data_IF_448617135506
#
_entry.id   IF_448617135506
#
_cell.length_a   1.000
_cell.length_b   1.000
_cell.length_c   1.000
_cell.angle_alpha   90.00
_cell.angle_beta   90.00
_cell.angle_gamma   90.00
#
_symmetry.space_group_name_H-M   'P 1'
#
loop_
_entity.id
_entity.type
_entity.pdbx_description
1 polymer ?
#
# COMPACT_ATOMS: atom_id res chain seq x y z
N UNK A 1 -10.96 30.03 -20.19
CA UNK A 1 -11.41 29.01 -20.52
C UNK A 1 -12.81 28.76 -20.59
N UNK A 2 -12.97 27.82 -21.33
CA UNK A 2 -14.68 27.56 -22.32
C UNK A 2 -15.44 27.48 -21.14
N UNK A 3 -16.77 27.39 -21.38
CA UNK A 3 -17.97 27.28 -20.31
C UNK A 3 -17.60 25.62 -20.36
N UNK A 4 -17.70 24.96 -21.07
CA UNK A 4 -17.81 23.47 -20.83
C UNK A 4 -16.95 22.72 -20.16
N UNK A 5 -15.47 23.42 -20.05
CA UNK A 5 -14.06 23.47 -19.19
C UNK A 5 -14.83 23.28 -17.52
N UNK A 6 -15.33 24.58 -17.29
CA UNK A 6 -16.06 25.39 -16.38
C UNK A 6 -17.43 24.08 -15.74
N UNK A 7 -17.77 23.60 -16.46
CA UNK A 7 -19.04 22.57 -15.78
C UNK A 7 -18.70 21.39 -16.01
N UNK A 8 -17.43 20.66 -16.98
CA UNK A 8 -16.74 19.73 -16.79
C UNK A 8 -15.72 19.36 -15.11
N UNK A 9 -15.22 20.44 -14.68
CA UNK A 9 -14.85 20.53 -13.48
C UNK A 9 -15.51 21.33 -12.21
N UNK A 10 -16.53 21.40 -11.99
CA UNK A 10 -17.88 21.40 -11.22
C UNK A 10 -18.10 20.09 -11.32
N UNK A 11 -18.44 19.29 -12.36
CA UNK A 11 -19.23 18.06 -11.67
C UNK A 11 -18.20 17.23 -11.17
N UNK A 12 -16.54 17.30 -11.86
CA UNK A 12 -15.81 16.54 -11.22
C UNK A 12 -15.57 16.97 -9.63
N UNK A 13 -15.65 18.05 -9.05
CA UNK A 13 -16.00 18.45 -8.05
C UNK A 13 -17.12 17.64 -6.58
N UNK A 14 -18.14 18.06 -7.53
CA UNK A 14 -19.25 17.59 -6.72
C UNK A 14 -19.30 16.02 -6.54
N UNK A 15 -18.53 15.02 -7.59
CA UNK A 15 -18.61 14.16 -7.47
C UNK A 15 -17.27 13.29 -6.59
N UNK A 16 -16.01 14.24 -6.41
CA UNK A 16 -15.35 14.04 -5.19
C UNK A 16 -15.69 14.25 -3.83
N UNK A 17 -16.30 15.47 -3.76
CA UNK A 17 -16.96 16.03 -2.37
C UNK A 17 -18.32 14.63 -2.11
N UNK A 18 -18.94 14.12 -3.18
CA UNK A 18 -19.85 12.82 -2.88
C UNK A 18 -18.74 11.69 -2.21
N UNK A 19 -18.21 11.07 -3.01
CA UNK A 19 -17.28 9.95 -2.85
C UNK A 19 -16.84 10.34 -1.56
N UNK A 20 -16.35 11.85 -1.28
CA UNK A 20 -15.56 11.79 0.34
C UNK A 20 -16.44 11.58 0.95
N UNK A 21 -17.50 12.43 0.84
CA UNK A 21 -18.65 12.13 2.52
C UNK A 21 -19.18 10.46 2.51
N UNK A 22 -19.39 10.12 1.48
CA UNK A 22 -19.47 8.30 1.63
C UNK A 22 -17.82 7.75 2.21
N UNK A 23 -16.70 8.16 1.92
CA UNK A 23 -15.70 7.72 3.15
C UNK A 23 -16.09 8.32 4.48
N UNK A 24 -16.46 9.33 4.33
CA UNK A 24 -16.57 10.02 6.35
C UNK A 24 -17.49 9.07 6.86
N UNK A 25 -18.45 8.52 6.18
CA UNK A 25 -19.67 7.98 6.63
C UNK A 25 -18.90 6.28 7.41
N UNK A 26 -18.15 5.72 6.67
CA UNK A 26 -17.69 4.74 6.64
C UNK A 26 -16.72 4.21 7.70
N UNK A 27 -17.26 3.98 8.92
CA UNK A 27 -16.21 3.49 10.14
C UNK A 27 -16.21 2.59 9.98
N UNK A 28 -14.76 1.98 10.09
CA UNK A 28 -13.87 0.81 9.87
C UNK A 28 -13.87 0.08 8.06
N UNK A 29 -13.05 -0.57 8.08
CA UNK A 29 -13.15 -1.64 7.04
C UNK A 29 -14.01 -1.71 6.18
N UNK A 30 -14.98 -2.67 6.88
CA UNK A 30 -15.83 -3.11 6.30
C UNK A 30 -17.38 -2.39 5.92
N UNK A 31 -17.66 -1.15 6.20
CA UNK A 31 -18.09 -0.15 5.44
C UNK A 31 -17.47 0.23 4.58
N UNK A 32 -15.97 0.41 4.41
CA UNK A 32 -15.22 0.85 3.17
C UNK A 32 -15.37 -0.27 2.34
N UNK A 33 -15.17 -1.37 2.16
CA UNK A 33 -15.30 -2.72 1.38
C UNK A 33 -16.65 -2.38 0.56
N UNK A 34 -17.77 -1.69 1.61
CA UNK A 34 -18.99 -1.43 0.96
C UNK A 34 -19.01 -0.06 -0.24
N UNK A 35 -18.34 0.95 0.11
CA UNK A 35 -18.14 3.00 -0.48
C UNK A 35 -17.45 2.14 -1.91
N UNK A 36 -16.63 1.22 -1.37
CA UNK A 36 -15.40 0.86 -2.94
C UNK A 36 -16.64 -0.18 -3.82
N UNK A 37 -17.06 -1.42 -3.42
CA UNK A 37 -18.05 -1.53 -4.04
C UNK A 37 -19.07 -0.75 -5.23
N UNK A 38 -19.69 0.04 -4.07
CA UNK A 38 -20.17 0.95 -5.10
C UNK A 38 -19.59 2.09 -5.85
N UNK A 39 -18.69 2.03 -6.15
CA UNK A 39 -17.55 2.60 -7.23
C UNK A 39 -16.93 1.85 -7.75
N UNK A 40 -17.48 0.39 -8.20
CA UNK A 40 -16.82 -0.46 -9.16
C UNK A 40 -16.29 -1.45 -8.51
N UNK A 41 -15.51 -1.00 -7.65
CA UNK A 41 -14.45 -2.49 -7.19
C UNK A 41 -14.99 -3.28 -6.69
N UNK A 42 -14.03 -4.62 -6.86
CA UNK A 42 -14.25 -5.90 -6.30
C UNK A 42 -13.65 -6.16 -5.06
N UNK A 43 -13.91 -6.34 -4.10
CA UNK A 43 -13.01 -7.05 -3.18
C UNK A 43 -12.29 -7.77 -2.78
N UNK A 44 -11.39 -8.29 -3.16
CA UNK A 44 -10.39 -9.53 -3.40
C UNK A 44 -10.35 -10.22 -2.34
N UNK A 45 -9.33 -11.52 -2.15
CA UNK A 45 -9.84 -12.07 -1.04
C UNK A 45 -8.33 -11.68 0.00
N UNK A 46 -8.24 -11.11 1.04
CA UNK A 46 -7.63 -10.77 2.06
C UNK A 46 -6.50 -11.38 2.45
N UNK A 47 -5.09 -10.76 2.57
CA UNK A 47 -4.00 -11.62 2.59
C UNK A 47 -3.76 -11.23 3.95
N UNK A 48 -4.32 -12.27 4.93
CA UNK A 48 -3.49 -11.88 6.43
C UNK A 48 -1.61 -12.11 6.10
N UNK A 49 -0.81 -11.31 6.59
CA UNK A 49 0.33 -11.08 6.72
C UNK A 49 0.77 -12.60 7.52
N UNK A 50 1.84 -13.26 7.84
CA UNK A 50 2.19 -14.26 8.63
C UNK A 50 3.52 -14.21 8.48
N UNK A 51 4.51 -13.41 9.01
CA UNK A 51 5.80 -13.59 8.67
C UNK A 51 6.89 -14.67 8.57
N UNK A 52 6.47 -15.94 9.66
CA UNK A 52 6.99 -17.08 9.47
C UNK A 52 6.61 -18.21 7.81
N UNK A 53 5.74 -17.22 7.07
CA UNK A 53 5.40 -17.90 5.82
C UNK A 53 6.65 -17.48 4.76
N UNK A 54 7.01 -18.33 3.89
CA UNK A 54 7.95 -18.48 3.04
C UNK A 54 7.15 -18.26 1.74
N UNK A 55 6.81 -16.59 1.44
CA UNK A 55 6.13 -16.32 0.03
C UNK A 55 6.86 -16.89 -1.08
N UNK A 56 7.90 -16.35 -1.23
CA UNK A 56 8.70 -16.61 -2.61
C UNK A 56 10.01 -17.29 -1.82
N UNK A 57 10.59 -17.95 -3.04
CA UNK A 57 12.10 -18.31 -3.02
C UNK A 57 13.47 -17.40 -3.86
N UNK A 58 13.92 -17.12 -2.56
CA UNK A 58 15.07 -16.47 -3.43
C UNK A 58 15.80 -16.85 -4.07
N UNK A 59 16.14 -16.74 -5.91
CA UNK A 59 17.00 -16.86 -6.61
C UNK A 59 18.14 -16.04 -6.76
N UNK A 60 19.38 -17.02 -6.98
CA UNK A 60 21.10 -16.27 -6.60
C UNK A 60 21.19 -15.42 -7.94
N UNK A 61 19.92 -14.71 -8.95
CA UNK A 61 20.27 -13.76 -10.06
C UNK A 61 19.17 -12.68 -9.41
N UNK A 62 18.67 -12.62 -8.68
CA UNK A 62 17.87 -11.73 -7.78
C UNK A 62 16.28 -11.72 -7.76
N UNK A 63 15.73 -12.32 -8.85
CA UNK A 63 14.82 -12.93 -9.23
C UNK A 63 13.66 -13.33 -7.50
N UNK A 64 12.74 -13.09 -7.05
CA UNK A 64 12.16 -14.08 -6.39
C UNK A 64 11.18 -14.62 -6.96
N UNK A 65 10.95 -15.77 -7.07
CA UNK A 65 9.66 -16.58 -7.40
C UNK A 65 9.07 -16.88 -6.32
N UNK A 66 8.02 -16.36 -6.85
CA UNK A 66 6.85 -16.22 -6.02
C UNK A 66 5.42 -17.82 -5.92
N UNK A 67 5.65 -18.44 -4.65
CA UNK A 67 4.94 -19.70 -4.66
C UNK A 67 3.57 -19.62 -4.55
N UNK A 68 2.99 -18.30 -3.85
CA UNK A 68 1.45 -18.52 -3.39
C UNK A 68 0.70 -17.80 -4.23
N UNK A 69 -0.37 -19.01 -4.94
CA UNK A 69 -1.45 -18.42 -5.66
C UNK A 69 -1.95 -17.31 -5.44
N UNK A 70 -1.80 -16.65 -4.31
CA UNK A 70 -2.57 -15.40 -3.79
C UNK A 70 -1.86 -14.43 -4.80
N UNK A 71 -0.54 -14.61 -4.84
CA UNK A 71 0.08 -13.15 -5.43
C UNK A 71 -0.13 -13.32 -6.90
N UNK A 72 -0.52 -14.38 -7.87
CA UNK A 72 -0.67 -13.75 -9.16
C UNK A 72 -1.59 -13.13 -9.74
N UNK A 73 -1.47 -12.58 -10.67
CA UNK A 73 -1.46 -11.02 -11.47
C UNK A 73 -2.93 -10.84 -10.88
N UNK A 74 -3.56 -9.69 -10.67
CA UNK A 74 -4.84 -9.24 -10.38
C UNK A 74 -5.06 -7.98 -11.50
N UNK A 75 -6.20 -7.26 -11.87
CA UNK A 75 -6.62 -6.58 -12.27
C UNK A 75 -5.47 -5.36 -11.37
N UNK A 76 -5.72 -3.63 -12.17
CA UNK A 76 -5.92 -2.66 -11.62
C UNK A 76 -6.41 -2.49 -10.26
N UNK A 77 -6.09 -1.58 -9.48
CA UNK A 77 -6.89 -0.94 -7.83
C UNK A 77 -6.48 -0.63 -6.82
N UNK A 78 -6.56 -0.51 -5.99
CA UNK A 78 -6.11 0.30 -4.60
C UNK A 78 -5.87 -1.35 -3.68
N UNK A 79 -5.40 -0.88 -2.47
CA UNK A 79 -5.20 -1.58 -1.20
C UNK A 79 -4.74 -1.21 -0.13
N UNK A 80 -4.94 -1.50 0.75
CA UNK A 80 -5.06 -0.91 2.22
C UNK A 80 -3.88 -1.91 3.06
N UNK A 81 -3.13 -1.32 3.46
CA UNK A 81 -2.62 -2.45 5.07
C UNK A 81 -3.34 -1.95 6.41
N UNK A 82 -3.55 -3.03 6.81
CA UNK A 82 -4.44 -2.85 7.86
C UNK A 82 -3.61 -3.36 9.32
N UNK A 83 -3.18 -2.58 10.01
CA UNK A 83 -1.95 -3.20 11.23
C UNK A 83 -3.58 -3.41 12.84
N UNK A 84 -3.06 -4.29 13.34
CA UNK A 84 -4.02 -4.46 14.82
C UNK A 84 -2.58 -4.72 15.54
N UNK A 85 -2.49 -3.49 16.59
CA UNK A 85 -2.08 -3.61 17.79
C UNK A 85 -2.23 -3.81 18.99
N UNK A 86 -3.22 -4.12 19.00
CA UNK A 86 -4.25 -4.83 20.31
C UNK A 86 -3.79 -6.29 20.26
N UNK A 87 -3.67 -6.69 19.42
CA UNK A 87 -3.31 -8.56 19.36
C UNK A 87 -1.74 -8.33 19.06
N UNK A 88 -0.92 -7.74 19.28
CA UNK A 88 0.33 -7.37 19.41
C UNK A 88 0.50 -8.01 20.61
N UNK A 89 1.74 -9.33 21.14
CA UNK A 89 1.74 -9.50 22.45
C UNK A 89 2.84 -8.94 23.42
N UNK A 90 3.09 -7.75 22.68
CA UNK A 90 4.23 -6.89 23.66
C UNK A 90 4.49 -5.72 23.18
N UNK A 91 4.22 -5.32 21.77
CA UNK A 91 4.67 -4.04 21.13
C UNK A 91 3.70 -2.99 20.67
N UNK A 92 3.99 -1.85 21.25
CA UNK A 92 3.08 -0.69 21.03
C UNK A 92 2.93 -0.30 19.53
N UNK A 93 1.97 0.80 19.45
CA UNK A 93 1.83 1.78 18.00
C UNK A 93 3.78 2.77 18.12
N UNK A 94 4.04 2.91 19.51
CA UNK A 94 5.19 3.61 19.72
C UNK A 94 6.20 2.78 19.59
N UNK A 95 6.65 2.08 20.11
CA UNK A 95 7.40 0.60 19.36
C UNK A 95 7.62 0.45 17.83
N UNK A 96 6.57 0.46 17.38
CA UNK A 96 6.72 0.73 15.78
C UNK A 96 7.23 1.70 15.47
N UNK A 97 6.73 2.99 15.74
CA UNK A 97 7.68 4.17 14.98
C UNK A 97 8.99 4.26 15.43
N UNK A 98 9.48 3.91 16.46
CA UNK A 98 10.81 3.96 16.77
C UNK A 98 11.50 3.55 15.72
N UNK A 99 11.04 1.78 15.44
CA UNK A 99 11.80 0.58 15.01
C UNK A 99 11.49 1.63 13.79
N UNK A 100 10.65 1.83 12.82
CA UNK A 100 10.36 2.06 11.46
C UNK A 100 11.29 3.27 11.35
N UNK A 101 11.51 4.32 12.00
CA UNK A 101 12.25 6.08 12.04
C UNK A 101 13.72 5.16 12.31
N UNK A 102 14.34 4.37 12.94
CA UNK A 102 15.67 3.67 12.64
C UNK A 102 15.94 2.97 11.88
N UNK A 103 14.87 2.17 11.60
CA UNK A 103 15.11 1.75 9.72
C UNK A 103 15.08 2.70 8.58
N UNK A 104 14.18 3.71 8.77
CA UNK A 104 14.17 4.71 7.58
C UNK A 104 15.77 5.25 7.49
N UNK A 105 16.34 5.38 8.56
CA UNK A 105 17.34 6.42 8.75
C UNK A 105 18.80 5.26 8.36
N UNK A 106 18.74 4.40 8.48
CA UNK A 106 19.48 3.54 8.07
C UNK A 106 20.43 4.00 6.72
N UNK A 107 21.41 3.77 6.24
CA UNK A 107 22.08 4.05 5.44
C UNK A 107 22.94 2.98 4.75
N UNK A 108 23.35 2.58 3.28
CA UNK A 108 24.09 1.60 2.90
C UNK A 108 24.84 1.92 1.83
N UNK A 109 25.78 1.50 1.60
CA UNK A 109 26.46 1.60 0.25
C UNK A 109 26.03 0.99 -1.09
N UNK A 110 26.20 1.27 -1.93
CA UNK A 110 25.39 1.51 -2.83
C UNK A 110 26.95 1.43 -4.48
N UNK A 111 27.05 0.59 -4.80
CA UNK A 111 28.02 0.24 -5.80
C UNK A 111 27.10 0.86 -6.99
N UNK A 112 27.58 1.98 -8.09
CA UNK A 112 27.08 1.74 -9.22
C UNK A 112 27.61 1.39 -10.44
N UNK A 113 27.17 1.23 -11.56
CA UNK A 113 27.77 0.38 -12.54
C UNK A 113 28.94 0.74 -13.08
N UNK A 114 29.92 1.74 -12.70
CA UNK A 114 30.89 2.60 -12.47
C UNK A 114 32.18 2.16 -11.28
N UNK A 115 31.51 0.98 -10.58
CA UNK A 115 32.12 1.02 -9.09
C UNK A 115 32.40 2.18 -8.29
N UNK A 116 31.60 3.01 -8.35
CA UNK A 116 31.77 4.63 -7.53
C UNK A 116 30.78 3.73 -5.99
N UNK A 117 31.13 3.84 -5.01
CA UNK A 117 30.39 3.35 -3.60
C UNK A 117 29.61 4.79 -3.60
N UNK A 118 28.27 5.13 -3.07
CA UNK A 118 27.88 5.73 -3.11
C UNK A 118 27.04 5.88 -1.60
N UNK A 119 27.13 6.42 -0.36
CA UNK A 119 25.84 6.09 0.73
C UNK A 119 24.21 6.45 -0.04
N UNK A 120 23.77 5.25 0.23
CA UNK A 120 22.13 5.73 0.06
C UNK A 120 21.24 5.48 1.00
N UNK A 121 20.47 6.28 1.39
CA UNK A 121 19.37 6.02 2.63
C UNK A 121 18.48 4.54 2.37
N UNK A 122 18.30 3.93 3.68
CA UNK A 122 17.01 2.93 2.78
C UNK A 122 15.49 3.77 2.42
N UNK A 123 15.45 3.54 1.37
CA UNK A 123 14.28 3.95 0.59
C UNK A 123 12.81 3.32 0.50
N UNK A 124 12.46 3.46 1.70
CA UNK A 124 10.95 3.07 2.24
C UNK A 124 10.09 4.07 2.84
N UNK A 125 8.67 4.12 2.71
CA UNK A 125 8.24 5.07 3.25
C UNK A 125 8.30 5.54 4.74
N UNK A 126 8.15 6.70 4.93
CA UNK A 126 8.66 7.37 5.90
C UNK A 126 7.03 7.25 7.26
N UNK A 127 7.26 7.73 8.11
CA UNK A 127 5.91 7.51 9.47
C UNK A 127 5.67 9.26 9.52
N UNK A 128 4.52 8.74 9.32
CA UNK A 128 3.21 10.06 9.29
C UNK A 128 2.73 10.76 10.48
N UNK A 129 3.23 11.85 11.17
CA UNK A 129 3.30 12.37 12.68
C UNK A 129 1.82 12.60 13.10
N UNK A 130 0.81 12.34 11.86
CA UNK A 130 -0.65 12.14 12.00
C UNK A 130 -1.09 11.50 11.25
N UNK A 131 -1.34 10.23 12.12
CA UNK A 131 -1.98 8.88 11.43
C UNK A 131 -3.46 8.12 12.24
N UNK A 132 -3.56 7.22 11.59
CA UNK A 132 -4.48 6.55 12.42
C UNK A 132 -3.76 5.59 12.91
N UNK A 133 -4.64 4.94 13.73
CA UNK A 133 -4.38 3.61 14.72
C UNK A 133 -4.52 2.11 13.96
N UNK A 134 -5.16 2.00 13.04
CA UNK A 134 -5.42 0.85 12.62
C UNK A 134 -4.82 0.38 10.85
N UNK A 135 -4.31 1.90 10.16
CA UNK A 135 -4.28 1.28 8.69
C UNK A 135 -2.45 1.93 8.71
N UNK A 136 -1.55 1.02 8.19
CA UNK A 136 -0.11 1.15 8.38
C UNK A 136 0.02 1.90 7.04
N UNK A 137 -0.77 1.07 5.87
CA UNK A 137 -0.44 1.81 4.76
C UNK A 137 -0.88 1.84 3.39
N UNK A 138 -1.54 2.93 2.09
CA UNK A 138 -2.49 2.89 1.16
C UNK A 138 -1.67 2.61 0.04
N UNK A 139 -1.89 1.99 -1.04
CA UNK A 139 -1.24 1.87 -2.17
C UNK A 139 -2.24 1.61 -3.45
N UNK A 140 -1.77 2.09 -4.52
CA UNK A 140 -2.37 1.98 -6.13
C UNK A 140 -1.38 0.59 -6.72
N UNK A 141 -2.03 0.29 -8.22
CA UNK A 141 -1.64 -0.09 -9.23
C UNK A 141 -2.35 0.07 -10.54
N UNK A 142 -2.00 0.61 -11.59
CA UNK A 142 -3.00 0.57 -12.78
C UNK A 142 -3.20 -0.67 -13.49
N UNK A 143 -2.14 -1.91 -13.35
CA UNK A 143 -2.37 -2.79 -14.44
C UNK A 143 -2.79 -3.72 -13.14
N UNK A 144 -1.27 -4.29 -12.63
CA UNK A 144 -1.42 -5.39 -11.52
C UNK A 144 -1.06 -4.86 -10.28
N UNK A 145 -1.89 -4.75 -9.42
CA UNK A 145 -2.10 -4.91 -7.37
C UNK A 145 -1.40 -5.77 -7.14
N UNK A 146 -1.03 -7.12 -7.81
CA UNK A 146 -0.52 -8.26 -6.80
C UNK A 146 1.24 -7.93 -7.45
N UNK A 147 1.68 -7.42 -8.52
CA UNK A 147 2.71 -7.46 -8.99
C UNK A 147 3.61 -5.92 -7.71
N UNK A 148 2.60 -5.41 -7.65
CA UNK A 148 2.93 -4.09 -6.82
C UNK A 148 3.18 -4.53 -5.54
N UNK A 149 1.75 -5.53 -4.44
CA UNK A 149 2.46 -6.20 -3.48
C UNK A 149 3.67 -7.22 -3.50
N UNK A 150 3.51 -7.43 -4.37
CA UNK A 150 5.08 -8.47 -4.15
C UNK A 150 6.55 -7.59 -3.97
N UNK A 151 6.60 -6.30 -4.05
CA UNK A 151 7.23 -5.48 -3.81
C UNK A 151 7.48 -5.09 -2.25
N UNK A 152 6.36 -4.58 -2.02
CA UNK A 152 6.19 -4.81 -0.39
C UNK A 152 6.07 -5.76 0.52
N UNK A 153 6.70 -7.19 -0.34
CA UNK A 153 6.78 -8.04 0.45
C UNK A 153 8.22 -8.78 -0.12
N UNK A 154 9.23 -7.98 -0.56
CA UNK A 154 10.05 -8.40 -1.44
C UNK A 154 11.15 -7.49 -1.30
N UNK A 155 12.60 -8.25 -1.37
CA UNK A 155 13.62 -7.61 -0.28
C UNK A 155 14.27 -6.99 -1.81
N UNK A 156 13.36 -6.22 -2.98
CA UNK A 156 13.73 -6.00 -3.88
C UNK A 156 14.34 -3.93 -3.90
N UNK A 157 15.83 -4.05 -4.23
CA UNK A 157 16.48 -3.08 -3.52
C UNK A 157 16.03 -1.22 -4.30
N UNK A 158 15.36 -1.99 -5.70
CA UNK A 158 15.21 -0.46 -6.38
C UNK A 158 13.32 0.46 -6.52
N UNK A 159 12.47 -0.39 -5.39
CA UNK A 159 11.48 0.29 -5.22
C UNK A 159 11.84 1.30 -3.83
N UNK A 160 11.43 2.98 -4.32
CA UNK A 160 11.38 3.64 -2.96
C UNK A 160 10.35 3.49 -2.16
N UNK A 161 9.53 3.31 -2.99
CA UNK A 161 7.89 3.10 -2.34
C UNK A 161 7.38 1.93 -1.76
N UNK A 162 8.33 0.81 -1.50
CA UNK A 162 7.97 -0.05 -1.02
C UNK A 162 8.20 -0.30 0.23
N UNK A 163 7.65 -1.30 1.21
CA UNK A 163 7.18 -1.11 3.12
C UNK A 163 8.41 -2.77 3.04
N UNK A 164 9.20 -3.38 2.41
CA UNK A 164 10.05 -4.47 2.53
C UNK A 164 9.71 -5.60 3.92
N UNK A 165 8.48 -5.59 3.93
CA UNK A 165 8.03 -6.46 5.35
C UNK A 165 8.79 -7.36 5.78
N UNK A 166 9.24 -8.15 4.78
CA UNK A 166 10.43 -9.30 4.62
C UNK A 166 11.97 -8.93 5.00
N UNK A 167 12.38 -8.39 5.02
CA UNK A 167 13.64 -7.88 5.30
C UNK A 167 14.25 -8.24 6.47
N UNK A 168 15.29 -9.17 5.99
CA UNK A 168 15.85 -9.86 7.23
C UNK A 168 16.34 -8.92 8.39
N UNK A 169 16.44 -7.37 8.35
CA UNK A 169 16.40 -6.44 9.28
C UNK A 169 15.25 -6.39 9.86
N UNK A 170 14.18 -5.88 9.46
CA UNK A 170 12.77 -5.57 10.49
C UNK A 170 11.61 -7.27 10.66
N UNK A 171 11.98 -8.46 9.69
CA UNK A 171 10.90 -9.48 9.83
C UNK A 171 10.99 -9.81 11.09
N UNK A 172 11.63 -10.19 12.31
CA UNK A 172 11.24 -10.26 13.09
C UNK A 172 10.35 -9.31 13.97
N UNK A 173 10.36 -7.97 14.17
CA UNK A 173 9.72 -6.94 14.78
C UNK A 173 8.44 -6.76 14.34
N UNK A 174 8.41 -6.29 12.84
CA UNK A 174 7.33 -6.66 12.29
C UNK A 174 5.91 -8.31 12.77
N UNK A 175 7.17 -9.66 12.63
CA UNK A 175 6.02 -10.49 12.99
C UNK A 175 5.42 -10.43 13.99
N UNK A 176 5.86 -9.55 14.85
CA UNK A 176 4.89 -8.85 16.51
C UNK A 176 3.54 -8.73 15.97
N UNK A 177 3.36 -8.20 15.13
CA UNK A 177 2.11 -7.20 14.41
C UNK A 177 1.18 -8.50 13.86
N UNK A 178 -0.24 -8.31 13.89
CA UNK A 178 -1.14 -8.71 12.83
C UNK A 178 -1.26 -7.43 11.87
N UNK A 179 -0.84 -8.25 10.48
CA UNK A 179 -0.78 -6.89 9.19
C UNK A 179 -1.84 -8.24 8.00
N UNK A 180 -2.70 -6.91 7.66
CA UNK A 180 -3.94 -7.61 6.47
C UNK A 180 -3.45 -6.57 5.95
N UNK A 181 -3.79 -7.07 4.79
CA UNK A 181 -3.63 -6.46 2.97
C UNK A 181 -5.09 -6.80 2.60
N UNK A 182 -6.06 -6.09 2.33
CA UNK A 182 -7.06 -5.79 1.76
C UNK A 182 -7.22 -5.26 0.34
N UNK A 183 -7.76 -5.67 -0.55
CA UNK A 183 -7.40 -5.91 -1.97
C UNK A 183 -7.93 -5.47 -2.64
N UNK A 184 -8.56 -4.34 -3.94
CA UNK A 184 -9.97 -3.78 -4.64
C UNK A 184 -9.59 -3.72 -5.83
N UNK A 185 -9.62 -4.75 -7.00
CA UNK A 185 -9.42 -4.15 -8.13
C UNK A 185 -11.04 -3.85 -8.65
N UNK A 186 -10.55 -2.76 -9.93
CA UNK A 186 -11.55 -1.95 -10.89
C UNK A 186 -12.03 -3.26 -11.56
N UNK A 187 -13.41 -2.95 -12.07
CA UNK A 187 -13.95 -4.11 -13.07
C UNK A 187 -13.22 -3.94 -14.25
N UNK A 188 -13.43 -5.24 -14.81
CA UNK A 188 -13.16 -5.11 -16.00
C UNK A 188 -13.40 -4.43 -17.27
N UNK A 189 -14.75 -3.95 -16.79
CA UNK A 189 -15.84 -2.94 -17.65
C UNK A 189 -15.71 -1.60 -17.88
N UNK A 190 -14.58 -1.00 -16.76
CA UNK A 190 -14.21 0.08 -16.59
C UNK A 190 -13.70 0.39 -17.65
N UNK A 191 -13.90 1.72 -18.22
CA UNK A 191 -12.97 2.14 -19.27
C UNK A 191 -11.69 2.55 -19.21
N UNK A 192 -10.67 1.72 -20.12
CA UNK A 192 -9.61 2.07 -20.04
C UNK A 192 -8.63 2.80 -20.10
N UNK A 193 -9.23 4.18 -20.23
CA UNK A 193 -8.72 5.32 -20.59
C UNK A 193 -8.54 6.19 -19.20
N UNK A 194 -9.87 5.53 -18.47
CA UNK A 194 -9.89 6.73 -17.72
C UNK A 194 -9.65 6.09 -16.21
N UNK A 195 -8.83 4.26 -16.35
CA UNK A 195 -8.57 3.37 -15.52
C UNK A 195 -7.80 4.09 -14.55
N UNK A 196 -6.49 4.14 -14.64
CA UNK A 196 -5.50 4.88 -14.25
C UNK A 196 -5.55 6.53 -13.28
N UNK A 197 -6.56 7.32 -13.86
CA UNK A 197 -6.37 8.53 -13.32
C UNK A 197 -8.02 8.04 -12.28
N UNK A 198 -8.88 7.84 -12.45
CA UNK A 198 -9.88 6.85 -11.69
C UNK A 198 -9.24 6.11 -9.93
N UNK A 199 -8.47 5.08 -10.34
CA UNK A 199 -7.40 4.30 -9.48
C UNK A 199 -6.69 5.80 -8.49
N UNK A 200 -6.10 6.65 -9.17
CA UNK A 200 -5.30 7.70 -8.43
C UNK A 200 -6.15 8.46 -7.72
N UNK A 201 -7.22 8.58 -7.64
CA UNK A 201 -8.28 9.74 -7.16
C UNK A 201 -8.78 8.87 -5.97
N UNK A 202 -8.81 7.95 -6.48
CA UNK A 202 -9.16 6.74 -5.10
C UNK A 202 -8.45 6.54 -4.13
N UNK A 203 -7.22 6.56 -4.58
CA UNK A 203 -5.94 6.03 -3.66
C UNK A 203 -5.73 7.69 -2.50
N UNK A 204 -6.02 8.86 -3.36
CA UNK A 204 -5.91 10.31 -2.99
C UNK A 204 -6.99 10.71 -2.11
N UNK A 205 -7.87 9.85 -1.99
CA UNK A 205 -9.19 9.72 -1.08
C UNK A 205 -9.02 8.92 -0.21
N UNK A 206 -8.59 7.94 -0.17
CA UNK A 206 -7.85 6.68 0.60
C UNK A 206 -6.78 7.50 1.57
N UNK A 207 -5.64 7.89 1.18
CA UNK A 207 -4.65 8.65 1.84
C UNK A 207 -5.23 9.56 2.70
N UNK A 208 -6.08 10.49 2.50
CA UNK A 208 -6.66 11.63 2.91
C UNK A 208 -7.94 11.55 4.27
N UNK A 209 -8.37 9.53 4.31
CA UNK A 209 -9.71 9.59 4.84
C UNK A 209 -8.89 8.71 6.33
N UNK A 210 -8.06 7.83 5.72
CA UNK A 210 -7.63 7.03 6.61
C UNK A 210 -6.66 7.09 7.61
N UNK A 211 -5.32 8.46 6.86
CA UNK A 211 -4.07 8.95 7.25
C UNK A 211 -3.25 7.00 7.57
N UNK A 212 -2.77 6.88 6.41
CA UNK A 212 -2.18 5.94 6.97
C UNK A 212 -0.70 6.35 7.74
N UNK A 213 -0.16 4.90 8.72
CA UNK A 213 0.91 5.46 9.58
C UNK A 213 2.41 6.02 8.77
N UNK A 214 2.39 5.09 7.78
CA UNK A 214 3.18 5.34 6.18
C UNK A 214 3.14 5.72 5.44
N UNK A 215 4.10 6.46 4.65
CA UNK A 215 3.20 7.49 3.62
C UNK A 215 3.90 8.41 3.10
#
# INVERSE_FOLDING_TARGET
MAEETKLYLKNVAELIKSIGKSFDEAKGITKLKSVLKGLGFENKEDILFNIKHEYYKKNVEGKNEWKDKKFKPLGGGVYIFEIDFSKSQSKTKSDFKNMWDERASETYEKINKKGKKNEVKNAIPQYNEESSENYLYVGSHRTDINSRLKQHFGNNINSTSALKLTGEDIKNEIGNYNITCHRFTLKDDFPEYARGGYIAMIESILHKKLKPILG
#
